data_IF_521110281761
#
_entry.id   IF_521110281761
#
_cell.length_a   1.000
_cell.length_b   1.000
_cell.length_c   1.000
_cell.angle_alpha   90.00
_cell.angle_beta   90.00
_cell.angle_gamma   90.00
#
_symmetry.space_group_name_H-M   'P 1'
#
loop_
_entity.id
_entity.type
_entity.pdbx_description
1 polymer ?
#
# COMPACT_ATOMS: atom_id res chain seq x y z
N UNK A 1 28.16 -11.94 -15.42
CA UNK A 1 27.09 -13.19 -15.02
C UNK A 1 25.59 -12.39 -15.24
N UNK A 2 25.23 -12.06 -13.82
CA UNK A 2 23.84 -11.57 -13.53
C UNK A 2 23.55 -10.16 -14.49
N UNK A 3 22.71 -9.36 -14.53
CA UNK A 3 22.26 -8.34 -14.51
C UNK A 3 22.71 -7.10 -13.70
N UNK A 4 22.64 -6.15 -14.04
CA UNK A 4 23.26 -4.57 -12.73
C UNK A 4 22.30 -4.61 -12.02
N UNK A 5 21.12 -4.28 -12.55
CA UNK A 5 19.56 -3.99 -11.94
C UNK A 5 19.71 -5.06 -10.78
N UNK A 6 20.39 -5.78 -10.52
CA UNK A 6 19.66 -7.55 -9.60
C UNK A 6 21.05 -7.52 -8.58
N UNK A 7 22.23 -6.14 -8.80
CA UNK A 7 23.01 -6.07 -7.84
C UNK A 7 22.74 -5.78 -6.56
N UNK A 8 22.08 -6.13 -6.13
CA UNK A 8 21.91 -5.53 -4.29
C UNK A 8 22.68 -6.16 -3.21
N UNK A 9 22.75 -5.86 -2.41
CA UNK A 9 23.25 -6.20 -0.91
C UNK A 9 22.80 -7.62 -0.78
N UNK A 10 22.85 -8.71 -0.94
CA UNK A 10 22.03 -9.65 -0.35
C UNK A 10 22.63 -10.28 1.08
N UNK A 11 23.59 -9.55 1.67
CA UNK A 11 24.39 -9.75 3.15
C UNK A 11 22.85 -9.17 4.20
N UNK A 12 22.53 -10.21 5.07
CA UNK A 12 21.93 -9.81 6.32
C UNK A 12 22.00 -8.56 6.99
N UNK A 13 21.30 -7.56 6.78
CA UNK A 13 21.57 -5.89 8.31
C UNK A 13 21.75 -7.03 9.50
N UNK A 14 22.26 -5.81 10.08
CA UNK A 14 22.32 -5.86 11.33
C UNK A 14 20.78 -6.39 12.23
N UNK A 15 19.68 -5.72 11.90
CA UNK A 15 18.34 -5.83 12.41
C UNK A 15 18.05 -7.43 12.31
N UNK A 16 18.28 -7.79 11.01
CA UNK A 16 18.12 -9.43 10.25
C UNK A 16 18.41 -10.33 10.88
N UNK A 17 20.05 -9.84 11.37
CA UNK A 17 20.69 -10.85 12.04
C UNK A 17 19.91 -11.11 13.82
N UNK A 18 20.00 -9.89 14.29
CA UNK A 18 19.35 -10.18 15.65
C UNK A 18 17.84 -10.86 15.50
N UNK A 19 17.14 -10.56 14.37
CA UNK A 19 15.69 -11.35 14.54
C UNK A 19 16.12 -12.60 14.44
N UNK A 20 17.20 -13.53 13.79
CA UNK A 20 17.31 -14.75 13.18
C UNK A 20 17.53 -15.38 14.41
N UNK A 21 18.98 -14.59 15.30
CA UNK A 21 19.73 -15.04 16.65
C UNK A 21 18.10 -15.02 17.90
N UNK A 22 17.17 -14.17 17.66
CA UNK A 22 16.11 -14.42 18.78
C UNK A 22 15.50 -15.24 18.39
N UNK A 23 14.89 -15.53 17.29
CA UNK A 23 13.93 -16.80 16.74
C UNK A 23 14.81 -18.01 17.30
N UNK A 24 16.54 -18.24 16.96
CA UNK A 24 16.83 -18.88 17.33
C UNK A 24 16.81 -19.39 18.84
N UNK A 25 16.77 -18.72 19.64
CA UNK A 25 16.85 -18.88 21.21
C UNK A 25 15.35 -19.27 21.32
N UNK A 26 14.24 -19.60 21.04
CA UNK A 26 13.31 -19.96 21.08
C UNK A 26 12.40 -18.90 22.12
N UNK A 27 12.48 -17.58 22.34
CA UNK A 27 12.24 -16.80 23.39
C UNK A 27 11.24 -16.30 22.62
N UNK A 28 9.69 -16.32 23.16
CA UNK A 28 8.90 -15.69 22.55
C UNK A 28 9.13 -14.50 21.86
N UNK A 29 8.05 -14.36 20.72
CA UNK A 29 8.08 -13.07 19.72
C UNK A 29 7.28 -12.05 19.82
N UNK A 30 6.80 -10.69 20.43
CA UNK A 30 5.57 -10.03 20.12
C UNK A 30 5.98 -9.44 18.89
N UNK A 31 5.55 -10.04 17.52
CA UNK A 31 5.56 -9.44 16.22
C UNK A 31 4.71 -8.16 16.20
N UNK A 32 5.31 -6.45 16.51
CA UNK A 32 4.53 -5.86 15.77
C UNK A 32 4.47 -5.31 14.92
N UNK A 33 4.56 -6.19 13.84
CA UNK A 33 5.19 -5.62 12.31
C UNK A 33 4.47 -6.56 11.81
N UNK A 34 3.85 -7.76 11.68
CA UNK A 34 2.58 -8.29 11.14
C UNK A 34 2.06 -7.49 10.49
N UNK A 35 1.65 -8.07 8.76
CA UNK A 35 0.68 -7.30 7.85
C UNK A 35 0.03 -8.21 7.30
N UNK A 36 0.34 -9.86 7.57
CA UNK A 36 -0.76 -10.67 7.25
C UNK A 36 -1.91 -11.18 7.26
N UNK A 37 -3.25 -10.52 7.06
CA UNK A 37 -4.45 -10.68 7.92
C UNK A 37 -4.61 -11.75 7.81
N UNK A 38 -3.73 -13.16 6.99
CA UNK A 38 -4.54 -14.51 7.37
C UNK A 38 -3.62 -15.49 8.43
N UNK A 39 -2.86 -14.51 9.11
CA UNK A 39 -2.14 -15.23 10.45
C UNK A 39 -3.23 -14.62 11.63
N UNK A 40 -3.50 -13.15 11.49
CA UNK A 40 -4.01 -12.36 12.34
C UNK A 40 -5.31 -12.94 13.27
N UNK A 41 -5.69 -13.86 13.07
CA UNK A 41 -7.15 -14.72 14.01
C UNK A 41 -8.03 -13.80 13.07
N UNK A 42 -8.50 -13.71 12.11
CA UNK A 42 -9.85 -12.89 11.13
C UNK A 42 -10.19 -14.59 10.86
N UNK A 43 -11.89 -14.46 11.39
CA UNK A 43 -12.55 -15.11 10.59
C UNK A 43 -13.09 -15.45 9.25
N UNK A 44 -12.65 -16.17 8.51
CA UNK A 44 -13.08 -15.93 7.22
C UNK A 44 -14.19 -16.81 6.42
N UNK A 45 -14.97 -16.82 5.24
CA UNK A 45 -16.39 -17.16 5.36
C UNK A 45 -16.37 -18.44 4.34
N UNK A 46 -15.41 -19.22 4.82
CA UNK A 46 -14.33 -20.45 4.23
C UNK A 46 -15.40 -21.47 2.74
N UNK A 47 -16.78 -22.05 3.47
CA UNK A 47 -17.78 -22.32 2.80
C UNK A 47 -17.80 -21.86 1.58
N UNK A 48 -18.19 -19.70 1.75
CA UNK A 48 -18.66 -19.14 0.58
C UNK A 48 -17.20 -19.44 -0.41
N UNK A 49 -16.29 -18.85 0.24
CA UNK A 49 -14.58 -18.59 -0.45
C UNK A 49 -14.57 -19.77 -1.26
N UNK A 50 -14.37 -21.23 -0.65
CA UNK A 50 -14.22 -22.54 -1.61
C UNK A 50 -15.25 -22.62 -2.84
N UNK A 51 -16.90 -22.15 -1.98
CA UNK A 51 -17.84 -22.46 -3.41
C UNK A 51 -17.16 -21.63 -4.45
N UNK A 52 -16.68 -20.00 -4.25
CA UNK A 52 -17.04 -19.24 -5.27
C UNK A 52 -15.26 -19.68 -6.43
N UNK A 53 -14.40 -20.43 -5.87
CA UNK A 53 -13.62 -21.27 -6.79
C UNK A 53 -13.84 -22.33 -7.47
N UNK A 54 -15.63 -22.79 -7.28
CA UNK A 54 -16.03 -24.18 -8.11
C UNK A 54 -16.59 -24.03 -9.19
N UNK A 55 -16.17 -22.96 -10.08
CA UNK A 55 -17.02 -22.67 -10.93
C UNK A 55 -16.51 -23.52 -12.52
N UNK A 56 -17.10 -24.43 -13.21
CA UNK A 56 -16.77 -25.46 -13.89
C UNK A 56 -15.93 -24.61 -15.17
N UNK A 57 -16.33 -23.12 -15.11
CA UNK A 57 -15.35 -22.46 -16.52
C UNK A 57 -14.25 -22.05 -16.37
N UNK A 58 -13.83 -22.43 -14.98
CA UNK A 58 -11.78 -22.68 -14.48
C UNK A 58 -11.24 -23.77 -14.95
N UNK A 59 -11.93 -24.74 -15.94
CA UNK A 59 -11.36 -25.28 -16.47
C UNK A 59 -10.96 -25.41 -17.90
N UNK A 60 -11.44 -24.11 -18.51
CA UNK A 60 -11.16 -23.76 -19.83
C UNK A 60 -9.96 -22.42 -20.22
N UNK A 61 -9.31 -22.64 -20.71
CA UNK A 61 -8.03 -21.77 -20.86
C UNK A 61 -8.61 -20.88 -21.83
N UNK A 62 -9.11 -19.44 -21.30
CA UNK A 62 -9.29 -18.79 -22.85
C UNK A 62 -9.17 -17.11 -22.33
N UNK A 63 -8.05 -17.24 -22.34
CA UNK A 63 -7.64 -15.81 -21.68
C UNK A 63 -7.82 -14.41 -22.28
N UNK A 64 -7.92 -13.30 -21.59
CA UNK A 64 -8.00 -12.13 -21.91
C UNK A 64 -7.08 -11.14 -21.56
N UNK A 65 -6.62 -10.63 -22.08
CA UNK A 65 -5.15 -10.03 -21.97
C UNK A 65 -5.80 -8.64 -20.53
N UNK A 66 -6.69 -8.02 -20.64
CA UNK A 66 -7.19 -7.35 -19.53
C UNK A 66 -7.94 -8.19 -18.37
N UNK A 67 -8.23 -9.56 -18.49
CA UNK A 67 -8.40 -10.28 -17.50
C UNK A 67 -10.57 -10.07 -17.89
N UNK A 68 -11.24 -11.51 -17.77
CA UNK A 68 -12.35 -11.57 -17.67
C UNK A 68 -13.10 -10.29 -17.51
N UNK A 69 -14.37 -10.12 -18.37
CA UNK A 69 -14.99 -9.05 -18.49
C UNK A 69 -15.88 -8.79 -17.27
N UNK A 70 -16.08 -10.51 -16.95
CA UNK A 70 -17.50 -10.26 -15.27
C UNK A 70 -16.51 -10.20 -14.05
N UNK A 71 -15.26 -10.11 -14.28
CA UNK A 71 -14.18 -9.52 -12.82
C UNK A 71 -13.89 -7.84 -13.03
N UNK A 72 -14.18 -7.59 -14.16
CA UNK A 72 -14.02 -5.63 -14.32
C UNK A 72 -14.69 -5.60 -14.25
N UNK A 73 -16.37 -5.84 -14.65
CA UNK A 73 -17.42 -5.54 -13.84
C UNK A 73 -17.62 -5.21 -12.61
N UNK A 74 -17.04 -6.26 -11.84
CA UNK A 74 -16.98 -6.56 -10.41
C UNK A 74 -16.12 -5.46 -9.81
N UNK A 75 -15.23 -5.39 -10.40
CA UNK A 75 -14.33 -4.23 -9.69
C UNK A 75 -15.02 -2.66 -9.92
N UNK A 76 -15.58 -2.37 -11.37
CA UNK A 76 -16.58 -1.44 -11.24
C UNK A 76 -17.57 -0.68 -10.41
N UNK A 77 -18.35 -2.09 -9.77
CA UNK A 77 -19.67 -1.97 -9.22
C UNK A 77 -18.78 -1.94 -7.46
N UNK A 78 -17.54 -2.58 -7.50
CA UNK A 78 -17.07 -1.74 -5.83
C UNK A 78 -16.43 -0.65 -5.60
N UNK A 79 -16.16 0.38 -7.10
CA UNK A 79 -16.10 1.53 -7.34
C UNK A 79 -17.48 2.39 -7.11
N UNK A 80 -18.50 2.10 -7.10
CA UNK A 80 -19.69 2.83 -7.34
C UNK A 80 -20.55 3.25 -6.29
N UNK A 81 -20.65 4.58 -6.62
CA UNK A 81 -20.99 5.11 -5.07
C UNK A 81 -20.34 5.85 -4.41
N UNK A 82 -19.01 5.67 -4.68
CA UNK A 82 -17.90 6.63 -3.87
C UNK A 82 -17.68 7.71 -4.03
N UNK A 83 -17.44 8.29 -3.40
CA UNK A 83 -17.05 9.87 -3.99
C UNK A 83 -15.85 9.70 -4.72
N UNK A 84 -15.54 10.61 -5.90
CA UNK A 84 -14.23 11.00 -6.55
C UNK A 84 -13.51 12.16 -6.39
N UNK A 85 -12.13 12.71 -6.35
CA UNK A 85 -11.65 13.71 -6.11
C UNK A 85 -11.90 14.56 -7.63
N UNK A 86 -12.11 14.06 -8.40
CA UNK A 86 -13.00 15.09 -9.58
C UNK A 86 -14.01 14.48 -9.82
N UNK A 87 -15.30 14.08 -9.59
CA UNK A 87 -16.34 14.15 -9.71
C UNK A 87 -17.32 13.87 -8.24
N UNK A 88 -18.05 13.88 -8.18
CA UNK A 88 -19.33 13.94 -7.31
C UNK A 88 -19.37 12.23 -6.81
N UNK A 89 -19.68 10.94 -7.88
CA UNK A 89 -19.33 9.93 -7.53
C UNK A 89 -18.49 9.19 -8.61
N UNK A 90 -17.45 8.14 -8.13
CA UNK A 90 -16.95 7.82 -8.98
C UNK A 90 -17.60 6.83 -10.29
N UNK A 91 -17.16 7.07 -11.27
CA UNK A 91 -17.26 6.32 -12.57
C UNK A 91 -16.38 5.06 -12.82
N UNK A 92 -16.30 4.18 -12.75
CA UNK A 92 -15.19 3.25 -13.45
C UNK A 92 -16.14 2.51 -14.94
N UNK A 93 -15.40 2.60 -15.80
CA UNK A 93 -15.66 1.69 -17.28
C UNK A 93 -14.95 0.35 -16.87
N UNK A 94 -15.67 -0.74 -17.32
CA UNK A 94 -15.23 -2.22 -16.98
C UNK A 94 -13.85 -2.29 -18.20
N UNK A 95 -14.16 -1.18 -19.15
CA UNK A 95 -13.11 -1.71 -20.44
C UNK A 95 -11.95 -0.51 -20.26
N UNK A 96 -11.79 0.10 -18.79
CA UNK A 96 -10.43 1.01 -18.44
C UNK A 96 -10.03 0.01 -17.42
N UNK A 97 -10.45 -1.42 -16.86
CA UNK A 97 -9.84 -1.85 -16.06
C UNK A 97 -8.55 -3.11 -16.49
N UNK A 98 -7.66 -3.20 -16.47
CA UNK A 98 -6.50 -4.23 -16.37
C UNK A 98 -5.85 -4.76 -15.04
N UNK A 99 -6.62 -6.42 -15.01
CA UNK A 99 -6.66 -7.19 -14.07
C UNK A 99 -4.88 -7.90 -13.81
N UNK A 100 -4.43 -8.04 -12.79
CA UNK A 100 -2.94 -7.83 -12.81
C UNK A 100 -2.94 -9.35 -10.86
N UNK A 101 -2.01 -9.98 -11.19
CA UNK A 101 -1.61 -11.09 -10.10
C UNK A 101 -1.33 -10.18 -8.85
N UNK A 102 -1.09 -9.39 -8.91
CA UNK A 102 -0.42 -8.47 -7.28
C UNK A 102 -0.30 -6.67 -7.94
N UNK A 103 -0.48 -5.82 -6.99
CA UNK A 103 -0.35 -4.51 -7.28
C UNK A 103 1.03 -4.16 -7.54
N UNK A 104 2.25 -5.17 -7.09
CA UNK A 104 3.42 -5.17 -7.46
C UNK A 104 3.49 -5.19 -8.59
N UNK A 105 2.91 -6.70 -9.66
CA UNK A 105 2.72 -6.32 -10.82
C UNK A 105 2.16 -5.08 -11.80
N UNK A 106 0.83 -4.64 -11.11
CA UNK A 106 0.21 -3.45 -11.68
C UNK A 106 1.60 -2.57 -11.31
N UNK A 107 2.56 -1.86 -10.66
CA UNK A 107 3.93 -1.19 -11.12
C UNK A 107 4.32 -1.18 -11.89
N UNK A 108 4.75 -2.31 -12.64
CA UNK A 108 5.83 -3.25 -13.15
C UNK A 108 4.97 -3.03 -14.74
N UNK A 109 3.72 -3.00 -15.35
CA UNK A 109 2.82 -2.73 -16.01
C UNK A 109 3.20 -1.46 -16.05
N UNK A 110 2.39 -0.53 -15.30
CA UNK A 110 2.60 0.82 -15.32
C UNK A 110 4.41 1.81 -15.88
N UNK A 111 5.07 1.20 -15.84
CA UNK A 111 6.33 1.31 -15.36
C UNK A 111 6.65 1.17 -16.60
N UNK A 112 6.68 -0.02 -17.14
CA UNK A 112 6.89 -0.48 -18.87
C UNK A 112 6.25 0.40 -19.69
N UNK A 113 4.49 0.93 -19.35
CA UNK A 113 3.89 1.97 -20.43
C UNK A 113 4.42 3.59 -20.41
N UNK A 114 5.07 3.87 -19.54
CA UNK A 114 5.61 5.19 -19.05
C UNK A 114 6.85 5.43 -18.94
N UNK A 115 7.69 4.65 -18.89
CA UNK A 115 9.51 4.76 -18.84
C UNK A 115 9.97 4.31 -19.63
N UNK A 116 11.17 4.88 -20.03
CA UNK A 116 12.15 4.40 -20.47
C UNK A 116 13.27 3.74 -19.47
N UNK A 117 14.00 3.28 -19.87
CA UNK A 117 15.40 3.46 -18.94
C UNK A 117 15.90 4.73 -18.59
N UNK A 118 15.97 4.66 -17.60
CA UNK A 118 16.59 6.01 -16.43
C UNK A 118 15.71 7.11 -16.34
N UNK A 119 14.71 6.69 -17.00
CA UNK A 119 13.35 7.77 -16.39
C UNK A 119 12.75 7.74 -15.04
N UNK A 120 12.34 9.07 -14.88
CA UNK A 120 12.22 9.39 -13.21
C UNK A 120 10.53 9.09 -12.90
N UNK A 121 10.24 8.62 -11.54
CA UNK A 121 8.96 8.25 -10.93
C UNK A 121 9.28 8.90 -9.56
N UNK A 122 8.24 10.14 -9.33
CA UNK A 122 8.39 10.96 -7.82
C UNK A 122 7.62 9.96 -7.30
N UNK A 123 8.20 9.37 -5.73
CA UNK A 123 7.91 8.62 -4.76
C UNK A 123 7.49 9.52 -3.43
N UNK A 124 6.30 9.48 -2.47
CA UNK A 124 6.17 10.23 -1.61
C UNK A 124 7.36 9.44 -0.17
N UNK A 125 7.85 9.94 0.08
CA UNK A 125 8.39 9.65 1.27
C UNK A 125 8.51 10.75 3.25
N UNK A 126 8.29 9.41 4.30
CA UNK A 126 8.15 8.28 4.12
C UNK A 126 7.15 7.68 3.63
N UNK A 127 7.14 6.42 2.90
CA UNK A 127 6.30 5.51 2.04
C UNK A 127 6.85 4.06 1.99
N UNK A 128 6.63 3.08 1.42
CA UNK A 128 6.47 1.89 1.27
C UNK A 128 7.46 1.28 1.08
N UNK A 129 8.50 0.51 1.18
CA UNK A 129 10.05 0.33 1.15
C UNK A 129 10.33 -0.38 0.34
N UNK A 130 9.37 -1.02 -0.37
CA UNK A 130 9.39 -2.00 -2.14
C UNK A 130 9.55 -0.85 -3.32
N UNK A 131 9.51 0.10 -3.27
CA UNK A 131 9.24 1.45 -4.27
C UNK A 131 10.85 1.40 -5.11
N UNK A 132 11.60 0.86 -4.15
CA UNK A 132 13.48 0.83 -4.84
C UNK A 132 13.78 -0.48 -5.67
N UNK A 133 13.06 -1.41 -4.96
CA UNK A 133 13.16 -3.07 -6.00
C UNK A 133 12.23 -2.86 -7.16
N UNK A 134 11.41 -2.51 -7.03
CA UNK A 134 10.38 -2.32 -8.23
C UNK A 134 10.80 -1.44 -9.44
N UNK A 135 11.48 -0.27 -8.80
CA UNK A 135 12.18 0.67 -10.00
C UNK A 135 12.96 0.05 -10.46
N UNK A 136 14.05 -0.60 -9.70
CA UNK A 136 15.37 -0.98 -10.01
C UNK A 136 15.21 -2.12 -10.95
N UNK A 137 13.90 -2.73 -11.28
CA UNK A 137 13.46 -4.06 -12.11
C UNK A 137 12.97 -3.60 -12.95
N UNK A 138 12.31 -2.21 -13.46
CA UNK A 138 12.40 -1.57 -14.44
C UNK A 138 13.21 -0.38 -15.08
N UNK A 139 14.49 -0.67 -14.14
CA UNK A 139 15.75 0.42 -14.80
C UNK A 139 15.01 1.60 -14.66
N UNK A 140 14.72 2.32 -14.18
CA UNK A 140 13.94 3.59 -13.43
C UNK A 140 14.40 3.59 -12.45
N UNK A 141 14.25 5.38 -11.80
CA UNK A 141 14.53 5.86 -11.13
C UNK A 141 13.75 6.14 -10.20
N UNK A 142 13.74 6.38 -8.55
CA UNK A 142 12.57 6.67 -8.11
C UNK A 142 13.29 8.03 -7.34
N UNK A 143 12.54 9.17 -7.67
CA UNK A 143 12.99 10.70 -6.73
C UNK A 143 11.85 11.13 -5.65
N UNK A 144 12.57 10.89 -4.67
CA UNK A 144 11.88 10.70 -3.57
C UNK A 144 11.17 12.72 -3.47
N UNK A 145 9.86 12.66 -3.19
CA UNK A 145 9.53 14.01 -2.54
C UNK A 145 8.56 13.70 -0.84
N UNK A 146 9.33 15.00 0.00
CA UNK A 146 8.70 14.67 1.01
C UNK A 146 7.49 14.95 1.32
N UNK A 147 6.68 13.98 2.58
CA UNK A 147 5.92 14.43 3.40
C UNK A 147 6.37 15.02 5.08
N UNK A 148 5.21 15.96 4.65
CA UNK A 148 5.53 16.82 6.29
C UNK A 148 4.63 16.24 7.04
N UNK A 149 5.21 16.84 8.31
CA UNK A 149 4.42 16.21 9.77
C UNK A 149 3.90 17.73 10.37
N UNK A 150 3.02 18.63 10.11
CA UNK A 150 2.44 19.15 11.24
C UNK A 150 1.11 18.90 11.16
N UNK A 151 0.73 18.86 12.62
CA UNK A 151 -0.35 18.27 13.34
C UNK A 151 -1.34 16.62 12.32
N UNK A 152 -0.94 16.72 11.35
CA UNK A 152 -1.09 15.58 10.49
C UNK A 152 -0.30 15.69 9.29
N UNK A 153 -0.59 14.38 8.10
CA UNK A 153 1.04 14.27 7.29
C UNK A 153 0.16 14.98 5.97
N UNK A 154 1.13 15.74 4.94
CA UNK A 154 0.79 16.75 3.76
C UNK A 154 1.84 16.57 3.15
N UNK A 155 1.58 17.01 2.16
CA UNK A 155 2.83 16.75 0.38
C UNK A 155 3.38 18.03 0.86
N UNK A 156 4.43 18.21 0.73
CA UNK A 156 5.53 19.55 0.31
C UNK A 156 5.16 19.64 -1.02
N UNK A 157 4.49 20.12 -1.50
CA UNK A 157 4.41 20.65 -2.65
C UNK A 157 5.67 21.75 -3.39
N UNK A 158 6.19 22.57 -3.21
CA UNK A 158 7.41 23.15 -3.12
C UNK A 158 8.72 22.00 -3.49
N UNK A 159 8.53 21.57 -2.45
CA UNK A 159 9.89 20.24 -2.70
C UNK A 159 9.19 19.23 -3.54
N UNK A 160 8.52 19.29 -3.75
CA UNK A 160 8.00 17.86 -5.12
C UNK A 160 8.02 18.52 -6.17
N UNK A 161 7.55 19.91 -6.49
CA UNK A 161 7.78 20.78 -7.61
C UNK A 161 9.43 21.33 -7.63
N UNK A 162 10.29 20.79 -7.12
CA UNK A 162 11.48 21.23 -7.19
C UNK A 162 12.07 19.63 -7.59
N UNK A 163 11.54 18.93 -7.14
CA UNK A 163 12.17 17.21 -7.75
C UNK A 163 11.94 17.03 -8.85
N UNK A 164 10.98 17.47 -9.91
CA UNK A 164 10.62 17.53 -10.90
C UNK A 164 11.77 17.82 -12.25
N UNK A 165 11.85 17.34 -12.84
CA UNK A 165 13.07 16.68 -14.13
C UNK A 165 12.38 17.03 -15.64
N UNK A 166 13.42 16.63 -16.63
CA UNK A 166 12.73 16.50 -18.01
C UNK A 166 12.48 15.07 -18.51
N UNK A 167 13.41 14.19 -17.39
CA UNK A 167 13.26 12.74 -16.59
C UNK A 167 12.05 12.31 -16.21
N UNK A 168 11.21 12.83 -15.43
CA UNK A 168 10.10 12.76 -14.44
C UNK A 168 8.87 12.25 -15.77
N UNK A 169 8.31 10.99 -15.14
CA UNK A 169 6.90 10.72 -16.15
C UNK A 169 5.82 10.25 -15.59
N UNK A 170 6.07 10.13 -13.64
CA UNK A 170 4.95 10.20 -12.89
C UNK A 170 5.05 10.72 -12.34
N UNK A 171 3.91 10.94 -11.36
CA UNK A 171 3.67 11.28 -9.72
C UNK A 171 3.07 10.48 -9.39
N UNK A 172 3.75 9.21 -8.22
CA UNK A 172 3.42 8.50 -7.62
C UNK A 172 2.69 8.80 -5.79
N UNK A 173 1.24 8.53 -5.87
CA UNK A 173 0.97 9.11 -4.57
C UNK A 173 0.44 7.41 -3.79
N UNK A 174 0.44 7.22 -2.42
CA UNK A 174 -0.32 5.76 -1.92
C UNK A 174 -1.57 6.32 -0.94
N UNK A 175 -2.19 5.99 -1.16
CA UNK A 175 -3.79 6.81 -0.49
C UNK A 175 -4.57 5.71 -0.07
N UNK A 176 -4.81 5.80 1.37
CA UNK A 176 -3.93 6.05 2.21
C UNK A 176 -2.44 6.08 2.27
N UNK A 177 -1.43 6.65 2.44
CA UNK A 177 -0.28 6.25 2.74
C UNK A 177 0.59 5.43 3.45
N UNK A 178 1.48 4.27 3.46
CA UNK A 178 1.98 3.42 3.96
C UNK A 178 3.61 4.02 4.84
N UNK A 179 4.04 4.33 5.38
CA UNK A 179 3.14 3.45 7.28
C UNK A 179 2.42 4.73 8.11
N UNK A 180 2.52 6.41 7.47
CA UNK A 180 1.79 7.56 8.01
C UNK A 180 0.41 7.49 7.85
N UNK A 181 -0.47 6.82 7.27
CA UNK A 181 -1.80 6.84 7.36
C UNK A 181 -2.76 7.86 6.81
N UNK A 182 -1.93 8.99 6.54
CA UNK A 182 -2.41 9.76 5.59
C UNK A 182 -2.88 10.01 4.58
N UNK A 183 -4.08 10.45 3.92
CA UNK A 183 -5.13 10.86 2.81
C UNK A 183 -4.32 11.89 2.31
N UNK A 184 -4.54 11.91 0.37
CA UNK A 184 -4.22 13.14 0.06
C UNK A 184 -5.50 13.72 0.09
N UNK A 185 -5.31 15.49 0.32
CA UNK A 185 -6.06 15.87 0.05
C UNK A 185 -6.71 16.18 -0.88
N UNK A 186 -8.15 17.36 -0.79
CA UNK A 186 -8.37 17.46 -2.25
C UNK A 186 -7.85 18.79 -2.72
N UNK A 187 -7.19 19.42 -2.02
CA UNK A 187 -6.72 20.63 -2.79
C UNK A 187 -5.07 20.17 -2.82
N UNK A 188 -4.28 18.80 -2.48
CA UNK A 188 -3.02 18.33 -2.99
C UNK A 188 -3.40 17.33 -4.40
N UNK A 189 -4.97 16.87 -4.60
CA UNK A 189 -5.27 15.99 -5.77
C UNK A 189 -5.16 16.91 -6.70
N UNK A 190 -5.67 18.04 -7.03
CA UNK A 190 -6.09 19.49 -7.65
C UNK A 190 -4.55 19.43 -8.17
N UNK A 191 -4.24 20.20 -7.56
CA UNK A 191 -2.59 20.53 -8.00
C UNK A 191 -1.76 19.47 -8.92
N UNK A 192 -1.86 18.48 -7.97
CA UNK A 192 -0.78 16.83 -8.63
C UNK A 192 -1.59 16.82 -10.50
N UNK A 193 -3.16 16.88 -10.38
CA UNK A 193 -3.56 16.89 -11.29
C UNK A 193 -3.41 17.94 -12.29
N UNK A 194 -3.36 18.97 -12.20
CA UNK A 194 -2.69 19.97 -12.70
C UNK A 194 -1.49 20.34 -13.22
N UNK A 195 -0.56 19.63 -12.32
CA UNK A 195 1.33 20.20 -12.59
C UNK A 195 0.40 18.22 -13.52
N UNK A 196 0.81 17.31 -13.62
CA UNK A 196 0.75 16.37 -13.89
C UNK A 196 0.34 16.58 -15.60
N UNK A 197 -0.94 17.68 -15.84
CA UNK A 197 -1.74 17.90 -17.33
C UNK A 197 -0.44 18.76 -18.06
N UNK A 198 -0.21 19.73 -16.98
CA UNK A 198 0.41 20.88 -17.52
C UNK A 198 1.95 20.45 -17.77
N UNK A 199 2.63 19.47 -17.43
CA UNK A 199 3.84 18.45 -17.41
C UNK A 199 3.96 17.50 -18.64
N UNK A 200 2.64 16.71 -19.05
CA UNK A 200 2.60 15.51 -19.34
C UNK A 200 3.43 14.05 -18.76
N UNK A 201 2.69 14.53 -17.57
CA UNK A 201 2.99 13.19 -16.32
C UNK A 201 2.00 12.21 -16.29
N UNK A 202 2.15 11.15 -15.69
CA UNK A 202 0.90 10.43 -15.30
C UNK A 202 1.15 10.77 -13.28
N UNK A 203 -0.94 10.11 -13.47
CA UNK A 203 -0.87 10.15 -11.55
C UNK A 203 -0.75 8.81 -11.73
N UNK A 204 -0.33 8.49 -10.55
CA UNK A 204 0.17 6.78 -9.86
C UNK A 204 -0.57 6.59 -8.81
N UNK A 205 -1.60 6.21 -8.66
CA UNK A 205 -1.99 6.06 -7.13
C UNK A 205 -2.50 4.33 -6.60
N UNK A 206 -1.53 4.11 -5.34
CA UNK A 206 -2.00 3.03 -4.56
C UNK A 206 -2.77 3.18 -3.87
N UNK A 207 -4.28 2.58 -3.92
CA UNK A 207 -5.18 2.80 -3.45
C UNK A 207 -5.30 1.26 -2.54
N UNK A 208 -4.51 0.24 -2.07
CA UNK A 208 -4.94 -0.50 -1.58
C UNK A 208 -5.48 -0.49 0.03
N UNK A 209 -5.17 0.41 0.79
CA UNK A 209 -5.46 0.52 1.86
C UNK A 209 -6.97 1.51 1.84
N UNK A 210 -7.30 2.29 0.52
CA UNK A 210 -8.93 3.09 0.63
C UNK A 210 -9.83 2.87 1.51
N UNK A 211 -10.15 1.50 2.22
CA UNK A 211 -11.03 1.23 2.46
C UNK A 211 -10.84 0.81 4.26
N UNK A 212 -10.03 1.38 4.64
CA UNK A 212 -9.68 1.87 6.04
C UNK A 212 -9.31 3.59 6.57
N UNK A 213 -10.20 3.96 6.50
CA UNK A 213 -10.38 5.31 7.08
C UNK A 213 -10.99 5.47 8.30
N UNK A 214 -10.31 6.33 9.16
CA UNK A 214 -10.46 5.98 10.18
C UNK A 214 -11.84 6.92 10.61
N UNK A 215 -12.26 7.78 9.80
CA UNK A 215 -13.93 8.61 10.05
C UNK A 215 -14.45 8.33 9.02
N UNK A 216 -15.54 9.04 9.46
CA UNK A 216 -17.26 8.49 8.96
C UNK A 216 -17.01 9.13 7.73
N UNK A 217 -17.75 7.97 6.41
CA UNK A 217 -17.62 8.28 5.26
C UNK A 217 -16.71 7.41 4.36
N UNK A 218 -16.76 6.88 3.07
CA UNK A 218 -16.09 6.69 2.23
C UNK A 218 -14.47 8.03 1.65
N UNK A 219 -13.53 7.71 1.79
CA UNK A 219 -12.74 8.46 1.39
C UNK A 219 -12.77 8.52 -0.49
N UNK A 220 -12.52 9.83 -0.90
CA UNK A 220 -12.36 9.95 -2.19
C UNK A 220 -11.33 9.20 -2.75
N UNK A 221 -11.81 8.80 -4.47
CA UNK A 221 -10.90 7.93 -5.31
C UNK A 221 -9.80 8.68 -6.45
N UNK A 222 -8.90 8.30 -6.60
CA UNK A 222 -8.46 8.92 -7.92
C UNK A 222 -8.92 8.27 -9.01
N UNK A 223 -9.72 6.77 -9.00
CA UNK A 223 -10.54 6.11 -10.16
C UNK A 223 -11.34 7.10 -10.57
N UNK A 224 -11.51 8.14 -10.41
CA UNK A 224 -12.83 9.06 -10.84
C UNK A 224 -12.49 10.18 -11.85
N UNK A 225 -11.73 9.91 -13.02
CA UNK A 225 -11.53 10.52 -14.21
C UNK A 225 -10.37 11.91 -13.47
N UNK A 226 -9.65 12.89 -14.23
CA UNK A 226 -8.41 13.81 -14.16
C UNK A 226 -8.30 14.80 -15.17
N UNK A 227 -7.74 15.73 -15.53
CA UNK A 227 -7.45 16.13 -16.45
C UNK A 227 -6.02 15.47 -17.06
N UNK A 228 -5.18 14.72 -15.29
CA UNK A 228 -4.16 14.05 -16.18
C UNK A 228 -4.56 12.70 -16.47
N UNK A 229 -3.59 11.91 -17.15
CA UNK A 229 -3.69 10.14 -16.94
C UNK A 229 -3.49 9.82 -15.63
N UNK A 230 -4.25 8.83 -15.02
CA UNK A 230 -4.13 8.29 -14.01
C UNK A 230 -4.01 7.11 -13.33
N UNK A 231 -3.42 6.12 -13.04
CA UNK A 231 -3.48 4.82 -13.03
C UNK A 231 -3.74 4.47 -11.50
N UNK A 232 -4.91 3.73 -11.16
CA UNK A 232 -5.48 3.67 -9.47
C UNK A 232 -5.20 2.03 -9.82
N UNK A 233 -4.72 1.67 -8.57
CA UNK A 233 -4.32 0.36 -8.29
C UNK A 233 -4.77 0.21 -7.39
N UNK A 234 -5.09 -1.29 -7.19
CA UNK A 234 -5.81 -1.94 -6.01
C UNK A 234 -5.90 -3.47 -5.97
N UNK A 235 -6.22 -3.81 -4.79
CA UNK A 235 -6.43 -5.54 -5.22
C UNK A 235 -7.34 -6.25 -4.08
N UNK A 236 -7.14 -7.42 -4.19
CA UNK A 236 -8.14 -8.26 -3.20
C UNK A 236 -6.86 -8.39 -1.42
N UNK A 237 -5.87 -8.15 -1.55
CA UNK A 237 -4.94 -8.41 -0.66
C UNK A 237 -4.94 -7.54 0.99
N UNK A 238 -5.73 -6.39 0.63
CA UNK A 238 -5.99 -5.57 1.57
C UNK A 238 -7.66 -5.29 1.87
N UNK A 239 -8.56 -5.34 0.61
CA UNK A 239 -9.90 -4.91 0.57
C UNK A 239 -10.73 -5.96 1.08
N UNK A 240 -10.34 -7.50 0.79
CA UNK A 240 -11.02 -8.46 1.22
C UNK A 240 -10.17 -9.44 1.83
N UNK A 241 -8.94 -9.20 2.46
CA UNK A 241 -7.97 -9.10 3.10
C UNK A 241 -7.42 -10.65 2.47
N UNK A 242 -7.30 -10.95 1.88
CA UNK A 242 -6.90 -12.36 0.59
C UNK A 242 -5.75 -12.16 -0.02
N UNK A 243 -4.55 -11.96 0.44
CA UNK A 243 -3.27 -11.78 -0.23
C UNK A 243 -3.00 -12.86 -0.94
N UNK A 244 -3.45 -14.03 -0.64
CA UNK A 244 -2.97 -15.53 -0.97
C UNK A 244 -4.11 -15.91 -2.44
N UNK A 245 -5.38 -14.84 -2.52
CA UNK A 245 -5.61 -15.08 -3.97
C UNK A 245 -4.84 -14.31 -5.08
N UNK A 246 -4.25 -13.40 -4.95
CA UNK A 246 -3.09 -13.08 -6.20
C UNK A 246 -3.93 -12.54 -6.96
N UNK A 247 -4.41 -11.26 -6.64
CA UNK A 247 -5.54 -10.50 -7.65
C UNK A 247 -5.47 -8.95 -7.61
N UNK A 248 -5.10 -8.05 -7.95
CA UNK A 248 -5.07 -6.88 -8.29
C UNK A 248 -5.14 -6.17 -9.87
N UNK A 249 -5.45 -4.62 -9.74
CA UNK A 249 -6.10 -4.40 -11.05
C UNK A 249 -5.71 -3.09 -10.75
N UNK A 250 -5.17 -2.75 -12.24
CA UNK A 250 -5.34 -1.01 -12.57
C UNK A 250 -6.78 -0.45 -13.07
N UNK A 251 -7.19 0.60 -12.86
CA UNK A 251 -8.05 1.53 -13.33
C UNK A 251 -7.17 2.62 -14.03
N UNK A 252 -7.52 2.78 -15.38
CA UNK A 252 -7.43 3.24 -16.25
C UNK A 252 -8.47 4.91 -16.56
N UNK A 253 -7.79 6.25 -16.05
CA UNK A 253 -8.51 7.73 -15.93
C UNK A 253 -7.59 8.68 -17.09
N UNK A 254 -9.08 9.71 -16.92
CA UNK A 254 -8.32 10.85 -17.66
C UNK A 254 -8.52 11.18 -18.86
N UNK A 255 -8.14 11.86 -19.58
CA UNK A 255 -8.24 12.20 -20.80
C UNK A 255 -8.69 11.25 -21.78
N UNK A 256 -9.42 11.12 -22.73
CA UNK A 256 -10.07 10.12 -23.85
C UNK A 256 -8.77 9.29 -24.34
N UNK A 257 -8.43 10.09 -25.03
CA UNK A 257 -7.03 10.00 -26.43
C UNK A 257 -6.16 9.45 -25.62
N UNK A 258 -6.11 10.06 -24.49
CA UNK A 258 -4.51 9.37 -23.48
C UNK A 258 -4.73 7.97 -22.85
N UNK A 259 -5.58 7.63 -22.39
CA UNK A 259 -6.93 6.55 -21.89
C UNK A 259 -6.73 5.74 -22.87
N UNK A 260 -7.53 5.97 -24.23
CA UNK A 260 -6.91 5.16 -25.35
C UNK A 260 -6.12 4.42 -25.70
N UNK A 261 -4.91 5.52 -25.96
CA UNK A 261 -3.80 4.93 -26.05
C UNK A 261 -3.16 3.99 -25.30
N UNK A 262 -3.47 4.11 -24.03
CA UNK A 262 -2.67 4.10 -22.83
C UNK A 262 -3.36 2.17 -22.59
N UNK A 263 -4.46 2.23 -22.69
CA UNK A 263 -5.33 0.81 -22.85
C UNK A 263 -4.76 -0.37 -24.02
N UNK A 264 -4.64 0.64 -24.97
CA UNK A 264 -3.93 -0.54 -26.23
C UNK A 264 -2.51 -0.54 -25.97
N UNK A 265 -1.29 -0.16 -25.17
CA UNK A 265 -0.87 -0.58 -25.14
C UNK A 265 -0.31 -1.46 -23.69
N UNK A 266 -1.36 -1.50 -22.86
CA UNK A 266 -1.45 -2.48 -21.76
C UNK A 266 -2.28 -3.40 -21.98
N UNK A 267 -3.03 -3.51 -23.61
CA UNK A 267 -3.37 -4.95 -23.82
C UNK A 267 -2.75 -5.76 -24.04
N UNK A 268 -1.25 -5.15 -24.80
CA UNK A 268 -0.26 -6.08 -24.90
C UNK A 268 0.80 -6.64 -24.16
N UNK A 269 0.68 -5.49 -23.06
CA UNK A 269 1.62 -6.05 -21.98
C UNK A 269 0.83 -7.28 -21.51
N UNK A 270 -0.48 -6.97 -21.29
CA UNK A 270 -1.03 -8.09 -19.99
C UNK A 270 -0.94 -9.46 -20.85
N UNK A 271 -1.37 -9.24 -22.12
CA UNK A 271 -1.61 -10.15 -23.28
C UNK A 271 -0.24 -11.15 -22.65
N UNK A 272 1.19 -10.27 -23.06
CA UNK A 272 2.39 -10.84 -22.84
C UNK A 272 2.44 -12.24 -21.34
N UNK A 273 2.24 -11.33 -20.10
CA UNK A 273 2.24 -12.10 -19.32
C UNK A 273 1.00 -12.60 -19.18
N UNK A 274 -0.28 -12.84 -19.55
CA UNK A 274 -1.79 -13.64 -18.72
C UNK A 274 -1.58 -13.95 -17.60
N UNK A 275 -1.45 -13.12 -16.37
CA UNK A 275 -0.59 -13.98 -15.56
C UNK A 275 -2.25 -13.93 -14.29
N UNK A 276 -3.13 -13.07 -14.37
CA UNK A 276 -4.49 -13.59 -13.73
C UNK A 276 -5.04 -14.74 -13.80
N UNK A 277 -5.31 -15.04 -12.61
CA UNK A 277 -5.70 -17.18 -12.48
C UNK A 277 -7.68 -16.69 -12.97
N UNK A 278 -7.85 -17.33 -13.84
CA UNK A 278 -9.18 -17.59 -14.07
C UNK A 278 -9.96 -18.39 -13.20
N UNK A 279 -10.12 -18.97 -12.32
CA UNK A 279 -10.65 -19.19 -10.66
C UNK A 279 -11.10 -18.15 -10.27
N UNK A 280 -9.44 -17.72 -9.61
CA UNK A 280 -9.73 -16.13 -8.87
C UNK A 280 -10.28 -14.89 -9.63
N UNK A 281 -10.42 -15.15 -10.84
CA UNK A 281 -11.58 -13.83 -11.79
C UNK A 281 -12.72 -14.38 -11.65
N UNK A 282 -13.26 -15.55 -11.97
CA UNK A 282 -14.74 -15.60 -12.06
C UNK A 282 -14.90 -15.59 -10.52
N UNK A 283 -14.57 -15.88 -9.54
CA UNK A 283 -15.27 -16.01 -8.03
C UNK A 283 -14.59 -14.38 -7.42
N UNK A 284 -14.13 -13.66 -7.81
CA UNK A 284 -14.18 -12.11 -8.05
C UNK A 284 -15.21 -11.28 -7.34
N UNK A 285 -16.36 -11.28 -7.79
CA UNK A 285 -17.67 -10.82 -7.81
C UNK A 285 -18.24 -11.55 -6.22
N UNK A 286 -17.86 -12.44 -5.94
CA UNK A 286 -18.23 -12.74 -4.55
C UNK A 286 -16.61 -12.88 -3.82
N UNK A 287 -16.22 -12.83 -3.80
CA UNK A 287 -14.65 -12.27 -2.65
C UNK A 287 -15.02 -10.38 -2.71
N UNK A 288 -15.54 -9.86 -3.31
CA UNK A 288 -15.46 -8.53 -3.20
C UNK A 288 -17.48 -8.50 -2.43
N UNK A 289 -17.90 -9.30 -2.47
CA UNK A 289 -19.38 -9.20 -1.78
C UNK A 289 -19.02 -9.41 -0.09
N UNK A 290 -18.03 -10.53 -0.22
CA UNK A 290 -17.54 -10.95 1.56
C UNK A 290 -16.92 -9.71 1.71
N UNK A 291 -16.30 -8.64 1.63
CA UNK A 291 -15.43 -7.90 1.92
C UNK A 291 -16.14 -6.81 3.80
N UNK A 292 -16.80 -6.79 3.41
CA UNK A 292 -17.64 -5.91 4.19
C UNK A 292 -17.77 -6.69 5.90
N UNK A 293 -18.30 -7.89 5.98
CA UNK A 293 -17.91 -8.53 7.25
C UNK A 293 -16.27 -8.74 7.41
N UNK A 294 -15.34 -9.05 6.61
CA UNK A 294 -13.86 -9.46 6.92
C UNK A 294 -13.47 -7.55 7.00
N UNK A 295 -13.91 -6.82 6.77
CA UNK A 295 -13.40 -5.38 6.65
C UNK A 295 -14.06 -4.86 7.98
N UNK A 296 -15.32 -5.41 8.68
CA UNK A 296 -16.02 -5.00 10.13
C UNK A 296 -14.99 -5.51 10.95
N UNK A 297 -14.54 -6.80 11.09
CA UNK A 297 -13.77 -7.30 11.69
C UNK A 297 -12.15 -6.47 12.29
N UNK A 298 -11.66 -6.43 10.91
CA UNK A 298 -10.11 -5.31 10.69
C UNK A 298 -10.55 -4.51 11.44
N UNK A 299 -11.65 -3.74 10.66
CA UNK A 299 -11.76 -1.88 11.60
C UNK A 299 -11.98 -1.96 13.47
N UNK A 300 -12.50 -3.19 13.56
CA UNK A 300 -12.74 -3.44 15.47
C UNK A 300 -11.42 -4.06 15.53
N UNK A 301 -10.72 -4.37 15.25
CA UNK A 301 -9.36 -4.81 15.64
C UNK A 301 -8.46 -3.09 15.53
N UNK A 302 -8.26 -2.79 14.50
CA UNK A 302 -7.91 -1.52 14.14
C UNK A 302 -7.86 -0.38 15.32
N UNK A 303 -9.32 -0.26 15.73
CA UNK A 303 -9.77 0.79 16.57
C UNK A 303 -9.78 0.24 17.99
N UNK A 304 -9.53 -1.46 18.63
CA UNK A 304 -9.30 -1.72 19.38
C UNK A 304 -7.83 -1.35 20.13
N UNK A 305 -6.80 -1.77 19.10
CA UNK A 305 -5.03 -1.65 19.14
C UNK A 305 -5.15 -0.06 19.22
N UNK A 306 -5.71 0.23 18.81
CA UNK A 306 -5.27 2.13 18.25
C UNK A 306 -5.70 2.42 19.88
N UNK A 307 -7.25 2.71 20.28
CA UNK A 307 -7.66 2.65 21.73
C UNK A 307 -6.35 2.40 22.50
N UNK A 308 -6.24 1.06 22.94
CA UNK A 308 -5.23 0.77 23.87
C UNK A 308 -4.36 1.42 23.90
N UNK A 309 -3.43 1.79 23.00
CA UNK A 309 -2.03 2.11 22.27
C UNK A 309 -2.09 4.07 22.87
N UNK A 310 -3.50 4.58 22.29
CA UNK A 310 -3.54 6.08 22.61
C UNK A 310 -3.73 5.87 24.30
N UNK A 311 -4.26 5.38 25.10
CA UNK A 311 -4.61 5.29 26.19
C UNK A 311 -3.15 5.55 27.28
N UNK A 312 -2.02 4.06 26.58
CA UNK A 312 -0.96 3.56 27.39
C UNK A 312 -0.03 4.50 26.92
N UNK A 313 -0.01 5.50 25.74
CA UNK A 313 0.30 6.90 25.50
C UNK A 313 0.35 7.84 26.61
N UNK A 314 -0.06 8.26 26.99
CA UNK A 314 -0.60 9.67 27.58
C UNK A 314 0.38 9.74 28.87
N UNK A 315 0.60 10.79 28.50
CA UNK A 315 1.82 11.05 29.60
C UNK A 315 3.20 10.38 29.55
N UNK A 316 3.36 9.74 28.59
CA UNK A 316 4.37 8.89 28.00
C UNK A 316 5.72 9.91 27.30
N UNK A 317 7.10 9.77 26.95
CA UNK A 317 7.67 10.29 26.07
C UNK A 317 7.64 10.16 25.00
N UNK A 318 6.99 8.73 24.35
CA UNK A 318 6.38 8.47 23.27
C UNK A 318 5.01 8.91 22.51
N UNK A 319 5.04 9.90 21.46
CA UNK A 319 3.94 10.29 20.68
C UNK A 319 3.62 9.61 19.73
N UNK A 320 2.47 9.38 19.39
CA UNK A 320 1.50 8.82 18.44
C UNK A 320 1.52 9.96 17.38
N UNK A 321 2.13 9.71 16.24
CA UNK A 321 1.72 10.77 14.91
C UNK A 321 0.34 10.50 14.62
N UNK A 322 -0.40 11.64 14.30
CA UNK A 322 -1.72 11.38 13.48
C UNK A 322 -2.19 10.62 12.51
N UNK A 323 -2.52 9.98 12.12
CA UNK A 323 -3.15 8.87 11.55
C UNK A 323 -4.44 9.24 10.58
N UNK A 324 -4.91 9.11 9.70
CA UNK A 324 -6.15 9.35 9.06
C UNK A 324 -7.05 7.81 8.51
N UNK A 325 -6.11 6.64 8.18
CA UNK A 325 -6.54 5.16 8.24
C UNK A 325 -5.27 4.52 7.65
N UNK A 326 -5.28 3.19 7.27
CA UNK A 326 -4.69 2.18 7.12
C UNK A 326 -4.42 1.00 7.96
N UNK A 327 -3.05 0.27 8.25
CA UNK A 327 -3.08 -0.44 9.08
C UNK A 327 -1.97 -0.32 9.73
N UNK A 328 -0.91 0.88 9.64
CA UNK A 328 0.06 1.41 10.73
C UNK A 328 0.27 2.37 10.99
N UNK A 329 0.63 2.21 12.27
CA UNK A 329 0.85 3.93 13.26
C UNK A 329 2.48 4.15 13.06
N UNK A 330 2.31 5.20 13.09
CA UNK A 330 3.96 6.17 13.22
C UNK A 330 3.82 6.04 15.16
N UNK A 331 5.37 6.04 15.66
CA UNK A 331 5.55 6.28 16.92
C UNK A 331 7.00 7.28 16.77
N UNK A 332 6.62 8.38 17.63
CA UNK A 332 8.18 9.49 17.44
C UNK A 332 8.33 8.67 19.06
N UNK A 333 9.53 8.67 18.65
CA UNK A 333 10.15 7.86 20.23
C UNK A 333 11.54 9.26 20.38
N UNK A 334 12.14 9.03 21.96
CA UNK A 334 12.89 10.05 21.78
C UNK A 334 14.18 9.08 21.32
N UNK A 335 15.08 9.56 20.45
CA UNK A 335 16.17 9.29 19.87
C UNK A 335 17.26 8.76 20.68
N UNK A 336 17.93 7.24 20.63
CA UNK A 336 18.92 7.05 21.78
C UNK A 336 19.76 6.01 20.49
N UNK A 337 20.29 7.00 19.76
CA UNK A 337 21.17 6.21 18.38
C UNK A 337 20.18 6.25 17.13
N UNK A 338 20.32 4.98 16.41
CA UNK A 338 19.97 5.11 15.21
C UNK A 338 18.40 4.32 15.21
N UNK A 339 17.46 4.36 14.35
CA UNK A 339 16.57 3.59 14.32
C UNK A 339 16.24 1.98 14.58
N UNK A 340 18.06 1.73 13.77
CA UNK A 340 17.73 0.06 13.46
C UNK A 340 18.60 -0.63 14.69
N UNK A 341 19.49 0.35 15.77
CA UNK A 341 19.68 0.29 16.83
C UNK A 341 18.81 0.14 17.98
N UNK A 342 18.00 1.12 17.87
CA UNK A 342 16.25 0.79 19.01
C UNK A 342 15.40 -0.15 18.38
N UNK A 343 15.32 -0.61 17.50
CA UNK A 343 14.92 -1.90 17.06
C UNK A 343 15.37 -2.84 17.05
N UNK A 344 16.88 -3.16 17.31
CA UNK A 344 17.72 -4.03 17.88
C UNK A 344 17.27 -4.53 19.71
N UNK A 345 17.33 -3.12 19.97
CA UNK A 345 17.40 -2.88 21.40
C UNK A 345 15.78 -3.56 22.42
N UNK A 346 15.03 -3.20 21.26
CA UNK A 346 13.25 -3.61 21.89
C UNK A 346 12.88 -5.18 21.10
N UNK A 347 13.95 -5.74 20.41
CA UNK A 347 14.21 -7.05 20.11
C UNK A 347 15.00 -7.50 21.13
N UNK A 348 15.95 -7.64 21.70
CA UNK A 348 16.62 -8.36 22.79
C UNK A 348 16.32 -7.53 23.96
N UNK A 349 15.98 -6.82 24.36
CA UNK A 349 16.03 -6.60 26.25
C UNK A 349 13.64 -6.86 26.06
N UNK A 350 13.04 -6.68 25.00
CA UNK A 350 12.04 -6.66 25.73
C UNK A 350 11.39 -8.12 24.68
N UNK A 351 11.74 -8.30 23.90
CA UNK A 351 11.21 -9.28 22.88
C UNK A 351 10.03 -8.83 21.91
N UNK A 352 9.77 -7.89 21.41
CA UNK A 352 9.11 -6.70 20.56
C UNK A 352 10.20 -6.43 19.45
N UNK A 353 9.20 -7.38 18.51
CA UNK A 353 9.19 -6.81 17.06
C UNK A 353 8.65 -5.12 16.00
N UNK A 354 9.65 -4.48 16.24
CA UNK A 354 9.04 -3.06 15.35
C UNK A 354 9.58 -3.03 14.06
N UNK A 355 9.19 -2.11 13.26
CA UNK A 355 9.63 -1.65 11.95
C UNK A 355 10.97 -0.61 12.14
N UNK A 356 12.29 -0.08 12.31
CA UNK A 356 12.74 0.91 12.16
C UNK A 356 12.47 2.28 11.12
N UNK A 357 12.66 3.60 11.34
CA UNK A 357 11.47 4.48 10.78
C UNK A 357 12.28 4.57 9.00
N UNK A 358 13.79 4.42 9.22
CA UNK A 358 14.68 3.69 7.80
C UNK A 358 14.02 3.32 6.87
N UNK A 359 13.59 2.16 7.41
CA UNK A 359 12.37 1.18 6.40
C UNK A 359 11.56 1.52 5.45
N UNK A 360 11.00 2.78 5.76
CA UNK A 360 10.43 3.97 5.55
C UNK A 360 10.53 4.66 4.58
N UNK A 361 11.85 4.94 4.88
CA UNK A 361 12.82 6.47 3.80
C UNK A 361 12.36 8.02 4.86
N UNK A 362 12.10 7.07 6.35
CA UNK A 362 12.05 8.38 7.15
C UNK A 362 13.39 9.35 7.48
N UNK A 363 12.90 10.85 7.13
CA UNK A 363 14.38 11.72 6.64
C UNK A 363 15.83 11.59 8.00
N UNK A 364 15.22 11.12 9.34
CA UNK A 364 15.82 11.05 10.76
C UNK A 364 15.71 9.81 11.41
N UNK A 365 16.19 9.89 12.45
CA UNK A 365 16.19 8.71 13.47
C UNK A 365 15.25 9.48 14.33
N UNK A 366 14.04 8.69 15.07
CA UNK A 366 13.30 8.80 16.37
C UNK A 366 11.62 8.41 15.82
N UNK A 367 12.53 7.56 15.09
CA UNK A 367 10.71 6.91 14.30
C UNK A 367 10.55 5.21 14.41
N UNK A 368 9.58 4.86 15.04
CA UNK A 368 9.42 2.78 15.01
C UNK A 368 7.96 3.34 14.12
N UNK A 369 8.07 2.15 13.72
CA UNK A 369 6.58 2.20 12.98
C UNK A 369 5.83 0.87 13.38
N UNK A 370 4.50 0.35 13.65
CA UNK A 370 3.91 -0.72 14.45
C UNK A 370 2.42 -0.84 13.73
N UNK A 371 2.17 -2.11 13.66
CA UNK A 371 1.34 -2.71 12.16
C UNK A 371 -0.04 -3.18 13.85
N UNK A 372 -0.95 -2.54 13.55
CA UNK A 372 -2.03 -2.40 14.11
C UNK A 372 -3.38 -3.70 14.05
N UNK A 373 -2.64 -4.62 13.13
CA UNK A 373 -3.25 -5.65 13.03
C UNK A 373 -3.22 -7.23 14.01
N UNK A 374 -2.10 -7.23 14.48
CA UNK A 374 -2.05 -8.05 15.24
C UNK A 374 -3.18 -8.38 16.22
N UNK A 375 -2.36 -9.71 16.70
CA UNK A 375 -4.11 -9.89 17.65
C UNK A 375 -3.98 -9.00 19.12
N UNK A 376 -4.82 -8.50 19.55
CA UNK A 376 -5.32 -7.74 20.44
C UNK A 376 -4.33 -7.97 21.93
N UNK A 377 -4.51 -9.24 22.51
CA UNK A 377 -3.34 -9.81 23.33
C UNK A 377 -1.88 -9.82 23.05
N UNK A 378 -1.77 -9.87 22.15
CA UNK A 378 -0.27 -9.52 21.39
C UNK A 378 0.37 -8.31 21.43
N UNK A 379 -0.47 -7.56 20.47
CA UNK A 379 -0.18 -5.81 20.46
C UNK A 379 -0.08 -5.61 21.90
N UNK A 380 -1.18 -5.46 22.62
CA UNK A 380 -1.49 -4.94 23.69
C UNK A 380 -0.19 -5.38 24.89
N UNK A 381 0.59 -6.38 25.17
CA UNK A 381 1.47 -7.30 25.62
C UNK A 381 3.15 -6.15 24.90
N UNK A 382 2.91 -6.42 23.64
CA UNK A 382 4.12 -5.66 22.43
C UNK A 382 3.91 -4.31 22.98
N UNK A 383 3.14 -3.62 22.95
CA UNK A 383 2.99 -1.84 23.05
C UNK A 383 3.11 -1.82 24.57
N UNK A 384 2.73 -2.34 25.76
CA UNK A 384 3.31 -2.70 27.24
C UNK A 384 4.60 -2.49 27.30
N UNK A 385 5.41 -3.47 26.80
CA UNK A 385 6.94 -3.51 26.59
C UNK A 385 7.51 -2.55 25.82
N UNK A 386 7.15 -2.32 24.74
CA UNK A 386 7.37 -0.39 24.37
C UNK A 386 7.64 0.19 25.76
N UNK A 387 6.48 0.85 26.10
CA UNK A 387 6.19 1.53 26.75
C UNK A 387 7.10 1.54 27.56
N UNK A 388 7.00 0.78 28.65
CA UNK A 388 8.18 0.56 29.95
C UNK A 388 9.90 0.90 29.57
N UNK A 389 9.93 0.51 28.26
CA UNK A 389 11.24 0.25 27.86
C UNK A 389 11.50 1.91 27.88
N UNK A 390 10.55 2.91 27.44
CA UNK A 390 10.81 4.32 27.46
C UNK A 390 10.54 5.05 28.66
N UNK A 391 9.98 4.41 29.59
CA UNK A 391 9.26 4.82 31.03
C UNK A 391 11.06 5.04 31.81
N UNK A 392 11.59 3.54 31.70
CA UNK A 392 12.15 3.22 32.51
C UNK A 392 14.09 3.79 31.91
N UNK A 393 14.13 4.75 31.44
CA UNK A 393 15.18 5.21 31.01
C UNK A 393 15.14 6.84 31.28
#
# INVERSE_FOLDING_TARGET
>A
MFASRTNWNLQPNRFAKALEEHRRSGKPLLDLTNSNPTTCGFSYPEERLFAALQDPRALRYEPESQGLRQAREAIADYYRGRPGFFSAQAHVDPSRIVLTSSTSEAYDYVFRLLCDVGDEVLVPAPSYPLFEYLADLADIRPVSYPLIYDQGWQIDSAALFAALSPRSKAIMVVHPNNPTGSFVKSQEAEKLAEICARRNLAIFADEVFLDYADGAGPPCTFASGSSALTFTLSGLSKISLLPQMKLGWIVVSGPDELVDAAMQRLDVIGDTYLSASIPVQLALGEMLSMRGDLQKQMQQRLCSNLKFLDALLQQSSVDRLKREGGWYTVLRVPARGSDEDLAIELLENCDVLVHPGHFFDFPRDGFVIVSLIAREAEFQEGARRLHNFFSSA
#
